data_IF_449643749264
#
_entry.id   IF_449643749264
#
_cell.length_a   1.000
_cell.length_b   1.000
_cell.length_c   1.000
_cell.angle_alpha   90.00
_cell.angle_beta   90.00
_cell.angle_gamma   90.00
#
_symmetry.space_group_name_H-M   'P 1'
#
loop_
_entity.id
_entity.type
_entity.pdbx_description
1 polymer ?
#
# COMPACT_ATOMS: atom_id res chain seq x y z
N UNK A 1 -29.48 0.05 -3.90
CA UNK A 1 -27.87 -0.73 -3.69
C UNK A 1 -27.68 -0.38 -2.49
N UNK A 2 -27.64 -1.11 -1.34
CA UNK A 2 -26.69 -0.63 -0.21
C UNK A 2 -25.07 -1.13 -0.15
N UNK A 3 -24.84 -0.20 0.30
CA UNK A 3 -22.99 0.00 0.30
C UNK A 3 -23.12 -1.21 1.85
N UNK A 4 -22.16 -2.34 0.93
CA UNK A 4 -21.77 -3.09 2.19
C UNK A 4 -20.62 -3.00 2.92
N UNK A 5 -20.66 -1.85 4.20
CA UNK A 5 -19.51 -1.50 4.99
C UNK A 5 -18.68 -2.58 5.22
N UNK A 6 -17.35 -1.91 5.25
CA UNK A 6 -16.36 -2.88 5.55
C UNK A 6 -16.30 -2.81 6.92
N UNK A 7 -17.14 -4.06 7.82
CA UNK A 7 -16.77 -3.96 8.87
C UNK A 7 -18.26 -4.89 9.40
N UNK A 8 -19.00 -5.85 8.36
CA UNK A 8 -20.68 -6.44 8.66
C UNK A 8 -20.16 -7.77 9.50
N UNK A 9 -20.90 -7.93 10.85
CA UNK A 9 -21.12 -8.92 11.27
C UNK A 9 -19.91 -10.19 10.61
N UNK A 10 -20.75 -10.74 9.27
CA UNK A 10 -20.45 -11.64 8.89
C UNK A 10 -18.74 -12.01 8.44
N UNK A 11 -18.21 -11.00 8.54
CA UNK A 11 -16.57 -10.80 8.06
C UNK A 11 -15.87 -11.54 9.17
N UNK A 12 -16.56 -11.35 10.87
CA UNK A 12 -15.89 -11.78 12.68
C UNK A 12 -16.04 -13.48 12.24
N UNK A 13 -16.81 -13.64 11.83
CA UNK A 13 -17.48 -15.59 11.82
C UNK A 13 -16.72 -16.59 11.39
N UNK A 14 -15.03 -15.78 10.10
CA UNK A 14 -14.69 -16.56 9.34
C UNK A 14 -12.97 -16.79 9.72
N UNK A 15 -12.82 -17.98 9.94
CA UNK A 15 -11.27 -17.96 10.02
C UNK A 15 -10.18 -17.59 8.50
N UNK A 16 -9.21 -17.81 8.85
CA UNK A 16 -8.49 -17.14 7.96
C UNK A 16 -8.42 -17.82 6.59
N UNK A 17 -8.87 -19.22 6.52
CA UNK A 17 -9.10 -19.16 4.83
C UNK A 17 -10.74 -19.23 4.75
N UNK A 18 -11.76 -19.36 5.27
CA UNK A 18 -12.91 -18.32 4.64
C UNK A 18 -12.93 -17.07 4.14
N UNK A 19 -11.64 -16.40 4.86
CA UNK A 19 -11.50 -15.11 4.44
C UNK A 19 -10.96 -14.71 3.43
N UNK A 20 -10.27 -15.44 3.05
CA UNK A 20 -9.35 -15.88 1.80
C UNK A 20 -10.28 -16.27 0.57
N UNK A 21 -11.45 -17.19 0.80
CA UNK A 21 -12.45 -17.25 -0.64
C UNK A 21 -13.31 -16.29 -0.62
N UNK A 22 -14.18 -15.48 0.46
CA UNK A 22 -14.39 -14.60 0.10
C UNK A 22 -14.23 -13.16 -0.59
N UNK A 23 -12.63 -13.08 -0.44
CA UNK A 23 -11.91 -11.99 -1.53
C UNK A 23 -11.84 -12.44 -2.68
N UNK A 24 -11.33 -13.95 -2.54
CA UNK A 24 -10.97 -14.77 -4.40
C UNK A 24 -12.41 -14.57 -5.03
N UNK A 25 -13.38 -14.52 -4.47
CA UNK A 25 -14.69 -14.29 -5.54
C UNK A 25 -15.00 -13.14 -5.20
N UNK A 26 -14.85 -11.64 -4.18
CA UNK A 26 -15.23 -10.87 -4.26
C UNK A 26 -14.59 -9.96 -5.46
N UNK A 27 -12.94 -10.24 -5.57
CA UNK A 27 -12.34 -8.96 -6.23
C UNK A 27 -12.80 -9.47 -8.12
N UNK A 28 -12.68 -10.71 -8.46
CA UNK A 28 -13.13 -10.64 -9.85
C UNK A 28 -15.08 -10.53 -10.13
N UNK A 29 -15.57 -10.49 -9.40
CA UNK A 29 -16.90 -10.04 -8.90
C UNK A 29 -17.07 -8.50 -9.18
N UNK A 30 -15.85 -7.54 -8.47
CA UNK A 30 -15.68 -6.05 -8.89
C UNK A 30 -15.02 -5.74 -10.15
N UNK A 31 -14.47 -6.68 -10.80
CA UNK A 31 -14.27 -6.64 -12.05
C UNK A 31 -14.90 -6.24 -13.12
N UNK A 32 -16.02 -7.14 -12.87
CA UNK A 32 -17.33 -6.75 -13.91
C UNK A 32 -17.81 -5.79 -14.26
N UNK A 33 -17.89 -4.96 -12.71
CA UNK A 33 -18.51 -3.66 -13.00
C UNK A 33 -17.53 -2.59 -13.52
N UNK A 34 -16.41 -3.12 -14.46
CA UNK A 34 -15.89 -2.42 -15.63
C UNK A 34 -15.65 -3.29 -16.36
N UNK A 35 -15.91 -4.52 -16.53
CA UNK A 35 -16.17 -4.60 -18.38
C UNK A 35 -17.32 -4.70 -19.02
N UNK A 36 -17.66 -5.15 -20.29
CA UNK A 36 -18.65 -4.81 -20.84
C UNK A 36 -19.83 -5.80 -20.65
N UNK A 37 -20.95 -6.22 -20.25
CA UNK A 37 -21.81 -7.39 -20.41
C UNK A 37 -21.90 -8.21 -20.99
N UNK A 38 -21.57 -7.75 -22.26
CA UNK A 38 -21.84 -8.26 -23.69
C UNK A 38 -20.12 -8.64 -24.30
N UNK A 39 -19.30 -8.59 -23.33
CA UNK A 39 -17.80 -9.52 -23.73
C UNK A 39 -17.38 -11.06 -23.52
N UNK A 40 -16.95 -11.38 -24.07
CA UNK A 40 -16.59 -12.79 -23.91
C UNK A 40 -15.77 -12.68 -22.49
N UNK A 41 -14.99 -11.68 -21.97
CA UNK A 41 -14.21 -11.79 -21.03
C UNK A 41 -15.35 -11.79 -19.91
N UNK A 42 -15.96 -10.88 -19.74
CA UNK A 42 -17.26 -11.21 -19.04
C UNK A 42 -18.08 -11.97 -18.79
N UNK A 43 -18.34 -12.84 -19.65
CA UNK A 43 -18.77 -13.92 -19.69
C UNK A 43 -18.27 -15.30 -19.01
N UNK A 44 -16.59 -15.06 -19.38
CA UNK A 44 -15.78 -16.35 -18.91
C UNK A 44 -15.38 -15.53 -17.07
N UNK A 45 -15.45 -14.82 -16.88
CA UNK A 45 -14.66 -14.53 -15.37
C UNK A 45 -16.19 -14.67 -14.39
N UNK A 46 -17.70 -14.76 -15.26
CA UNK A 46 -18.81 -14.96 -14.84
C UNK A 46 -19.13 -16.73 -14.67
N UNK A 47 -18.61 -17.12 -15.49
CA UNK A 47 -18.44 -18.42 -15.08
C UNK A 47 -17.40 -19.41 -14.30
N UNK A 48 -16.24 -18.67 -13.62
CA UNK A 48 -15.26 -18.89 -12.37
C UNK A 48 -16.16 -18.47 -11.73
N UNK A 49 -17.45 -17.81 -11.38
CA UNK A 49 -17.78 -17.21 -9.99
C UNK A 49 -18.75 -18.10 -9.74
N UNK A 50 -19.48 -18.47 -11.07
CA UNK A 50 -20.45 -19.36 -10.96
C UNK A 50 -20.13 -20.69 -10.34
N UNK A 51 -19.21 -21.09 -10.73
CA UNK A 51 -18.05 -22.61 -10.40
C UNK A 51 -18.07 -22.37 -8.93
N UNK A 52 -17.86 -21.49 -8.61
CA UNK A 52 -16.74 -21.52 -7.02
C UNK A 52 -18.02 -20.78 -6.15
N UNK A 53 -19.03 -20.06 -6.02
CA UNK A 53 -20.12 -19.94 -5.88
C UNK A 53 -21.06 -20.98 -5.43
N UNK A 54 -21.07 -22.03 -6.43
CA UNK A 54 -21.85 -23.26 -6.87
C UNK A 54 -21.81 -24.47 -5.56
N UNK A 55 -20.09 -24.05 -5.40
CA UNK A 55 -19.52 -25.36 -4.76
C UNK A 55 -19.59 -25.25 -2.89
N UNK A 56 -20.15 -23.57 -2.81
CA UNK A 56 -20.42 -23.69 -1.10
C UNK A 56 -21.42 -24.34 -0.81
N UNK A 57 -20.87 -24.79 0.44
CA UNK A 57 -22.36 -25.78 1.47
C UNK A 57 -22.44 -24.53 2.65
N UNK A 58 -23.80 -23.78 2.24
CA UNK A 58 -24.38 -22.90 3.09
C UNK A 58 -25.15 -23.31 4.06
N UNK A 59 -25.48 -24.83 4.48
CA UNK A 59 -26.32 -25.59 5.28
C UNK A 59 -25.72 -25.16 6.85
N UNK A 60 -24.57 -25.85 6.79
CA UNK A 60 -23.77 -25.91 8.05
C UNK A 60 -22.20 -25.10 7.90
N UNK A 61 -21.79 -25.24 9.43
CA UNK A 61 -20.40 -24.56 9.60
C UNK A 61 -19.04 -25.31 8.90
N UNK A 62 -19.48 -26.81 9.72
CA UNK A 62 -18.18 -27.40 9.01
C UNK A 62 -18.37 -27.67 7.24
N UNK A 63 -19.61 -27.79 6.86
CA UNK A 63 -19.82 -27.96 5.14
C UNK A 63 -18.99 -26.75 4.95
N UNK A 64 -19.65 -25.59 5.05
CA UNK A 64 -19.08 -24.61 4.91
C UNK A 64 -17.55 -24.13 4.79
N UNK A 65 -16.82 -24.54 6.18
CA UNK A 65 -15.37 -24.34 6.40
C UNK A 65 -14.85 -25.58 4.84
N UNK A 66 -15.50 -26.74 4.54
CA UNK A 66 -14.70 -27.61 3.80
C UNK A 66 -14.82 -26.82 2.24
N UNK A 67 -16.04 -26.42 1.90
CA UNK A 67 -16.34 -26.33 0.94
C UNK A 67 -15.70 -24.88 0.59
N UNK A 68 -15.50 -23.92 1.32
CA UNK A 68 -14.70 -22.72 0.97
C UNK A 68 -13.73 -23.23 0.89
N UNK A 69 -13.16 -24.00 1.10
CA UNK A 69 -11.64 -24.43 1.05
C UNK A 69 -11.21 -25.10 -0.54
N UNK A 70 -12.35 -25.73 -0.80
CA UNK A 70 -12.19 -26.17 -2.26
C UNK A 70 -13.05 -24.92 -2.84
N UNK A 71 -13.18 -23.82 -3.08
CA UNK A 71 -13.86 -23.01 -3.96
C UNK A 71 -12.08 -22.21 -4.03
N UNK A 72 -11.88 -21.86 -2.84
CA UNK A 72 -10.52 -21.24 -3.10
C UNK A 72 -9.50 -22.07 -3.77
N UNK A 73 -9.21 -23.25 -3.75
CA UNK A 73 -8.33 -24.04 -4.09
C UNK A 73 -8.69 -23.81 -6.23
N UNK A 74 -10.03 -24.14 -5.91
CA UNK A 74 -10.19 -24.35 -7.34
C UNK A 74 -10.43 -22.29 -8.12
N UNK A 75 -10.66 -21.62 -7.68
CA UNK A 75 -9.89 -20.54 -7.54
C UNK A 75 -8.64 -20.30 -7.85
N UNK A 76 -7.95 -20.33 -7.35
CA UNK A 76 -6.60 -20.03 -7.42
C UNK A 76 -6.08 -20.91 -7.96
N UNK A 77 -6.16 -22.12 -8.98
CA UNK A 77 -5.60 -23.06 -9.94
C UNK A 77 -6.18 -22.39 -11.06
N UNK A 78 -7.22 -21.99 -11.23
CA UNK A 78 -8.29 -21.77 -12.40
C UNK A 78 -7.90 -20.86 -13.17
N UNK A 79 -8.32 -19.87 -12.03
CA UNK A 79 -8.44 -18.41 -12.59
C UNK A 79 -7.70 -17.55 -12.05
N UNK A 80 -6.62 -17.44 -10.64
CA UNK A 80 -5.36 -16.79 -10.69
C UNK A 80 -4.60 -17.16 -11.28
N UNK A 81 -4.12 -18.39 -11.32
CA UNK A 81 -2.72 -19.03 -11.68
C UNK A 81 -3.09 -19.33 -13.19
N UNK A 82 -4.19 -19.83 -14.36
CA UNK A 82 -4.14 -19.86 -15.77
C UNK A 82 -4.61 -18.70 -16.41
N UNK A 83 -6.08 -18.15 -16.02
CA UNK A 83 -6.35 -17.30 -16.26
C UNK A 83 -5.97 -15.52 -16.86
N UNK A 84 -5.58 -15.19 -15.30
CA UNK A 84 -4.94 -14.24 -15.20
C UNK A 84 -3.77 -14.45 -15.30
N UNK A 85 -2.59 -15.30 -15.59
CA UNK A 85 -1.24 -15.33 -16.26
C UNK A 85 -0.95 -15.27 -17.57
N UNK A 86 -2.47 -14.79 -18.31
CA UNK A 86 -2.77 -14.26 -19.80
C UNK A 86 -2.36 -12.70 -19.68
N UNK A 87 -1.91 -11.97 -18.12
CA UNK A 87 -2.28 -10.50 -17.86
C UNK A 87 -0.68 -10.38 -17.76
N UNK A 88 -0.10 -9.12 -18.37
CA UNK A 88 0.98 -8.23 -18.14
C UNK A 88 0.78 -7.27 -17.38
N UNK A 89 0.25 -7.61 -15.93
CA UNK A 89 0.48 -6.87 -15.02
C UNK A 89 1.81 -6.77 -14.15
N UNK A 90 1.91 -5.82 -13.35
CA UNK A 90 2.99 -6.10 -12.30
C UNK A 90 2.56 -5.06 -11.25
N UNK A 91 2.21 -4.97 -10.01
CA UNK A 91 1.68 -4.28 -8.59
C UNK A 91 2.86 -4.57 -8.08
N UNK A 92 3.89 -3.35 -7.79
CA UNK A 92 4.74 -3.24 -6.66
C UNK A 92 4.33 -2.65 -5.25
N UNK A 93 3.96 -3.37 -4.26
CA UNK A 93 3.23 -2.95 -2.91
C UNK A 93 5.09 -2.20 -2.16
N UNK A 94 4.46 -1.27 -1.92
CA UNK A 94 5.43 -0.42 -1.02
C UNK A 94 4.95 -0.33 0.35
N UNK A 95 5.63 -0.29 1.26
CA UNK A 95 4.90 0.07 2.44
C UNK A 95 5.16 1.75 2.60
N UNK A 96 3.47 2.46 3.13
CA UNK A 96 3.38 3.80 3.43
C UNK A 96 3.31 4.45 4.33
N UNK A 97 3.64 5.40 5.34
CA UNK A 97 2.94 6.21 7.01
C UNK A 97 3.13 7.73 6.37
N UNK A 98 1.75 7.69 6.42
CA UNK A 98 1.86 9.26 5.95
C UNK A 98 2.05 10.28 7.50
N UNK A 99 2.53 11.28 7.64
CA UNK A 99 2.48 12.13 9.21
C UNK A 99 2.25 13.31 9.71
N UNK A 100 1.14 13.95 9.48
CA UNK A 100 1.22 15.35 9.57
C UNK A 100 1.62 15.64 9.90
N UNK A 101 2.64 16.93 9.60
CA UNK A 101 3.13 17.93 10.37
C UNK A 101 2.63 18.87 11.28
N UNK A 102 1.84 18.12 12.44
CA UNK A 102 0.93 18.76 13.29
C UNK A 102 -0.25 19.08 12.23
N UNK A 103 -1.65 18.52 13.02
CA UNK A 103 -3.04 18.32 12.27
C UNK A 103 -3.61 18.47 13.65
N UNK A 104 -4.77 17.97 14.17
CA UNK A 104 -5.10 17.82 15.49
C UNK A 104 -4.36 17.63 16.80
N UNK A 105 -3.38 17.37 16.40
CA UNK A 105 -1.83 17.23 17.20
C UNK A 105 -0.68 18.45 17.20
N UNK A 106 0.14 18.45 18.39
CA UNK A 106 1.22 19.31 18.35
C UNK A 106 2.61 18.87 18.03
N UNK A 107 3.54 19.81 17.25
CA UNK A 107 4.51 19.24 16.49
C UNK A 107 5.41 18.22 17.31
N UNK A 108 5.39 18.93 18.98
CA UNK A 108 5.96 17.54 19.87
C UNK A 108 5.58 15.78 19.88
N UNK A 109 4.22 15.98 19.30
CA UNK A 109 3.51 14.64 19.22
C UNK A 109 3.95 14.30 17.86
N UNK A 110 4.01 15.01 16.48
CA UNK A 110 4.74 14.58 15.41
C UNK A 110 6.29 14.23 15.69
N UNK A 111 6.98 14.14 16.06
CA UNK A 111 8.41 14.05 16.40
C UNK A 111 8.31 12.74 17.47
N UNK A 112 7.19 12.26 18.42
CA UNK A 112 7.10 10.97 19.00
C UNK A 112 6.54 9.76 18.50
N UNK A 113 5.58 10.35 16.82
CA UNK A 113 4.94 9.75 16.20
C UNK A 113 6.10 9.17 15.65
N UNK A 114 6.65 9.95 14.69
CA UNK A 114 7.90 9.56 13.74
C UNK A 114 8.40 8.59 14.20
N UNK A 115 9.20 8.64 15.77
CA UNK A 115 9.87 7.47 16.11
C UNK A 115 9.05 6.08 16.42
N UNK A 116 7.82 6.13 17.03
CA UNK A 116 6.66 4.64 16.52
C UNK A 116 7.03 4.59 15.53
N UNK A 117 6.60 4.93 14.72
CA UNK A 117 6.34 4.74 13.04
C UNK A 117 7.35 4.11 12.23
N UNK A 118 8.63 5.10 12.50
CA UNK A 118 9.76 4.37 12.13
C UNK A 118 10.38 3.03 12.88
N UNK A 119 10.35 2.56 13.94
CA UNK A 119 10.91 1.95 14.71
C UNK A 119 9.76 0.78 14.27
N UNK A 120 8.45 0.96 14.36
CA UNK A 120 7.66 -0.06 13.80
C UNK A 120 7.90 -0.69 12.41
N UNK A 121 8.22 0.18 11.77
CA UNK A 121 8.83 0.20 9.92
C UNK A 121 9.84 -0.64 9.72
N UNK A 122 11.25 -0.66 11.05
CA UNK A 122 11.90 -1.63 11.02
C UNK A 122 11.91 -2.62 11.55
N UNK A 123 11.10 -3.00 12.51
CA UNK A 123 10.92 -3.91 13.17
C UNK A 123 10.07 -4.93 12.31
N UNK A 124 9.56 -4.58 10.84
CA UNK A 124 8.83 -5.35 9.88
C UNK A 124 9.82 -5.31 8.94
N UNK A 125 10.66 -4.97 8.52
CA UNK A 125 11.68 -5.03 7.85
C UNK A 125 12.74 -6.44 8.63
N UNK A 126 12.77 -6.28 9.63
CA UNK A 126 13.79 -7.74 10.27
C UNK A 126 12.78 -8.63 10.22
N UNK A 127 11.20 -8.84 10.25
CA UNK A 127 10.57 -9.93 9.99
C UNK A 127 10.24 -10.29 8.57
N UNK A 128 10.16 -9.40 7.49
CA UNK A 128 10.29 -9.45 6.36
C UNK A 128 10.92 -8.67 5.49
N UNK A 129 11.75 -9.78 4.91
CA UNK A 129 13.20 -9.51 4.06
C UNK A 129 12.74 -8.95 2.96
N UNK A 130 11.71 -8.78 1.89
CA UNK A 130 11.02 -8.55 1.08
C UNK A 130 10.61 -6.86 1.18
N UNK A 131 10.06 -6.42 2.66
CA UNK A 131 9.12 -5.16 2.61
C UNK A 131 10.24 -4.65 2.13
N UNK A 132 9.73 -3.41 1.43
CA UNK A 132 10.15 -1.95 1.38
C UNK A 132 8.90 -1.03 1.42
N UNK A 133 9.87 0.08 2.22
CA UNK A 133 9.45 1.42 2.67
C UNK A 133 9.45 2.61 1.88
N UNK A 134 8.29 3.82 1.59
CA UNK A 134 8.38 4.70 1.20
C UNK A 134 8.33 5.71 2.48
N UNK A 135 9.32 6.99 2.62
CA UNK A 135 8.61 8.02 3.50
C UNK A 135 9.12 9.64 2.98
N UNK A 136 8.53 10.42 2.77
CA UNK A 136 8.85 11.51 2.45
C UNK A 136 8.88 12.52 3.68
N UNK A 137 9.04 13.93 3.21
CA UNK A 137 9.24 15.27 4.64
C UNK A 137 10.48 14.86 5.12
N UNK A 138 11.37 15.83 4.88
CA UNK A 138 12.71 15.72 5.45
C UNK A 138 12.57 16.12 6.54
N UNK A 139 11.96 16.91 7.58
CA UNK A 139 11.51 17.20 8.89
C UNK A 139 11.51 16.05 9.63
N UNK A 140 10.69 15.35 9.09
CA UNK A 140 10.71 14.06 10.01
C UNK A 140 11.94 13.06 9.99
N UNK A 141 13.26 12.75 8.95
CA UNK A 141 14.25 12.25 9.39
C UNK A 141 14.89 13.58 9.86
N UNK A 142 14.71 14.36 10.13
CA UNK A 142 15.21 15.92 11.03
C UNK A 142 15.21 15.45 12.52
N UNK A 143 13.86 15.46 12.81
CA UNK A 143 13.61 15.09 14.04
C UNK A 143 14.11 13.58 14.80
N UNK A 144 13.75 12.63 13.72
CA UNK A 144 14.48 11.14 13.67
C UNK A 144 15.97 11.66 14.66
N UNK A 145 16.87 12.35 13.73
CA UNK A 145 17.87 12.99 14.05
C UNK A 145 18.52 13.03 15.19
N UNK A 146 17.52 14.20 15.30
CA UNK A 146 17.69 14.53 16.74
C UNK A 146 17.59 14.31 17.90
N UNK A 147 16.16 13.60 17.85
CA UNK A 147 15.85 13.07 19.20
C UNK A 147 15.84 11.44 19.48
N UNK A 148 16.16 10.77 18.11
CA UNK A 148 16.46 9.41 18.27
C UNK A 148 17.73 8.68 17.10
N UNK A 149 18.76 8.94 17.14
CA UNK A 149 19.89 8.91 16.14
C UNK A 149 20.28 7.56 15.81
N UNK A 150 20.48 6.26 17.05
CA UNK A 150 20.53 5.13 16.76
C UNK A 150 19.34 4.87 15.58
N UNK A 151 18.19 5.02 16.06
CA UNK A 151 17.33 4.44 15.13
C UNK A 151 17.52 5.15 13.54
N UNK A 152 18.27 6.55 13.73
CA UNK A 152 18.28 7.62 12.27
C UNK A 152 19.49 6.36 11.66
N UNK A 153 20.29 5.80 12.50
CA UNK A 153 21.37 5.29 11.56
C UNK A 153 20.95 4.14 11.39
N UNK A 154 20.36 3.41 11.83
CA UNK A 154 19.04 2.09 11.59
C UNK A 154 18.71 2.23 9.96
N UNK A 155 17.72 3.24 10.34
CA UNK A 155 17.13 3.67 9.17
C UNK A 155 18.17 4.51 7.97
N UNK A 156 19.09 5.00 7.85
CA UNK A 156 20.29 5.16 6.81
C UNK A 156 20.50 3.70 5.81
N UNK A 157 20.68 2.94 7.38
CA UNK A 157 20.98 1.62 6.91
C UNK A 157 20.13 0.54 5.46
N UNK A 158 19.13 0.92 6.11
CA UNK A 158 18.07 0.42 5.37
C UNK A 158 17.80 1.08 3.88
N UNK A 159 18.28 2.74 3.55
CA UNK A 159 18.45 3.23 2.58
C UNK A 159 19.64 2.88 1.98
N UNK A 160 20.65 2.62 2.18
CA UNK A 160 22.05 1.92 1.55
C UNK A 160 21.31 0.60 0.78
N UNK A 161 20.34 -0.23 1.55
CA UNK A 161 19.87 -1.66 0.92
C UNK A 161 18.97 -1.79 0.12
N UNK A 162 18.57 -0.32 -0.25
CA UNK A 162 17.30 0.14 -1.58
C UNK A 162 16.22 -0.45 -0.54
N UNK A 163 15.98 -0.88 0.79
CA UNK A 163 14.56 -1.28 1.56
C UNK A 163 13.70 0.05 1.47
N UNK A 164 14.24 1.38 2.05
CA UNK A 164 13.56 2.61 2.35
C UNK A 164 13.87 3.49 1.48
N UNK A 165 12.99 4.59 0.88
CA UNK A 165 12.91 4.78 -0.19
C UNK A 165 12.94 6.62 0.53
N UNK A 166 13.88 7.44 0.74
CA UNK A 166 13.49 8.63 1.32
C UNK A 166 13.21 9.27 0.08
N UNK A 167 11.73 9.96 -0.12
CA UNK A 167 11.11 10.48 -1.03
C UNK A 167 10.91 11.50 -1.15
N UNK A 168 10.89 12.71 -2.27
CA UNK A 168 9.85 13.95 -1.86
C UNK A 168 11.00 14.97 -2.19
N UNK A 169 10.39 16.57 -2.53
CA UNK A 169 11.72 17.27 -2.16
C UNK A 169 10.92 18.41 -0.93
N UNK A 170 9.76 18.30 -0.69
CA UNK A 170 9.66 19.75 0.35
C UNK A 170 9.62 19.29 1.34
N UNK A 171 9.63 20.03 2.21
CA UNK A 171 10.66 20.53 3.55
C UNK A 171 9.37 19.42 4.62
N UNK A 172 8.16 19.82 4.39
CA UNK A 172 6.76 18.71 4.95
C UNK A 172 5.49 19.10 3.45
N UNK A 173 5.05 18.18 3.73
CA UNK A 173 3.79 18.04 2.57
C UNK A 173 2.97 19.12 2.67
N UNK A 174 3.48 20.18 2.37
CA UNK A 174 2.44 21.45 2.71
C UNK A 174 1.37 21.70 2.01
N UNK A 175 -0.29 22.28 2.64
CA UNK A 175 -1.54 22.23 1.60
C UNK A 175 -1.04 23.70 0.58
N UNK A 176 -0.97 23.09 -0.42
CA UNK A 176 -0.41 24.13 -2.01
C UNK A 176 -1.61 25.05 -2.82
N UNK A 177 -2.71 25.03 -1.81
CA UNK A 177 -4.29 25.88 -2.32
C UNK A 177 -3.66 26.89 -0.65
N UNK A 178 -3.38 27.21 -0.08
CA UNK A 178 -2.91 27.49 1.17
C UNK A 178 -1.56 28.55 0.87
N UNK A 179 -0.63 27.92 0.92
CA UNK A 179 0.58 28.34 0.65
C UNK A 179 1.04 29.19 -0.27
N UNK A 180 1.93 30.55 0.06
CA UNK A 180 2.22 31.46 -1.06
C UNK A 180 3.36 30.37 -2.14
N UNK A 181 3.83 31.02 -2.79
CA UNK A 181 4.80 30.72 -4.36
C UNK A 181 5.79 30.64 -3.79
N UNK A 182 6.32 31.66 -2.63
CA UNK A 182 7.69 31.62 -2.08
C UNK A 182 7.52 31.00 -0.89
N UNK A 183 6.64 30.55 -0.49
CA UNK A 183 6.69 29.46 0.85
C UNK A 183 6.86 27.77 -0.01
N UNK A 184 5.99 27.57 -0.66
CA UNK A 184 6.73 26.10 -1.85
C UNK A 184 7.86 26.35 -2.34
N UNK A 185 8.31 27.21 -2.81
CA UNK A 185 9.91 27.46 -3.26
C UNK A 185 10.73 27.11 -2.42
N UNK A 186 10.46 27.87 -0.92
CA UNK A 186 11.46 27.46 0.39
C UNK A 186 11.44 26.29 0.64
N UNK A 187 10.25 25.49 0.43
CA UNK A 187 9.47 24.10 1.15
C UNK A 187 10.74 23.52 0.18
N UNK A 188 10.85 23.37 -1.07
CA UNK A 188 11.60 22.47 -2.23
C UNK A 188 13.27 22.98 -1.59
N UNK A 189 13.46 24.13 -1.49
CA UNK A 189 14.66 24.73 -1.51
C UNK A 189 15.25 24.13 0.05
N UNK A 190 14.82 24.02 0.78
CA UNK A 190 15.24 23.79 2.27
C UNK A 190 15.37 22.40 2.51
N UNK A 191 14.63 21.51 1.51
CA UNK A 191 14.39 20.30 1.29
C UNK A 191 15.32 19.52 0.46
N UNK A 192 16.09 19.96 -0.30
CA UNK A 192 16.54 19.74 -1.17
C UNK A 192 18.22 19.99 -0.44
N UNK A 193 18.03 20.94 0.29
CA UNK A 193 19.47 21.32 0.74
C UNK A 193 19.60 20.91 2.61
N UNK A 194 19.67 19.81 2.79
CA UNK A 194 19.76 19.99 4.57
C UNK A 194 21.16 20.34 4.77
N UNK A 195 21.07 20.96 6.07
CA UNK A 195 22.13 21.27 6.15
C UNK A 195 23.45 20.58 6.50
N UNK A 196 24.45 21.02 6.26
CA UNK A 196 26.00 20.10 5.98
C UNK A 196 26.56 19.44 6.84
N UNK A 197 25.74 18.53 7.87
CA UNK A 197 26.01 18.14 8.55
C UNK A 197 26.50 16.56 8.42
N UNK A 198 27.42 16.18 8.37
CA UNK A 198 28.26 14.63 7.59
C UNK A 198 27.00 13.84 8.14
N UNK A 199 26.77 12.67 7.30
CA UNK A 199 25.72 11.80 7.46
C UNK A 199 24.44 12.15 7.50
N UNK A 200 23.65 13.09 6.56
CA UNK A 200 22.47 12.93 6.24
C UNK A 200 22.33 11.52 5.58
N UNK A 201 20.66 11.64 5.57
CA UNK A 201 19.67 10.35 4.47
C UNK A 201 20.16 11.32 2.78
N UNK A 202 20.19 10.89 1.86
CA UNK A 202 20.18 11.55 0.76
C UNK A 202 18.50 11.68 0.34
N UNK A 203 17.76 12.30 0.41
CA UNK A 203 16.48 12.74 -0.02
C UNK A 203 16.87 13.07 -1.62
N UNK A 204 16.30 12.00 -2.12
CA UNK A 204 16.44 11.46 -3.89
C UNK A 204 15.17 12.60 -4.10
N UNK A 205 15.38 13.75 -4.49
CA UNK A 205 14.29 14.01 -5.35
C UNK A 205 13.65 13.55 -6.62
N UNK A 206 13.38 12.92 -6.94
CA UNK A 206 12.66 12.04 -7.83
C UNK A 206 11.17 12.89 -7.99
N UNK A 207 11.23 13.55 -9.10
CA UNK A 207 10.12 14.91 -9.10
C UNK A 207 8.78 13.37 -9.79
N UNK A 208 8.28 12.93 -8.74
CA UNK A 208 6.62 12.19 -9.19
C UNK A 208 6.26 13.25 -10.09
N UNK A 209 6.14 13.58 -10.94
CA UNK A 209 5.00 13.92 -11.46
C UNK A 209 3.82 14.09 -11.07
N UNK A 210 3.21 14.20 -9.93
CA UNK A 210 1.66 14.15 -9.64
C UNK A 210 0.95 14.90 -10.12
N UNK A 211 1.28 16.20 -10.65
CA UNK A 211 0.12 17.06 -11.40
C UNK A 211 0.42 16.68 -12.88
N UNK A 212 -0.67 16.01 -13.56
CA UNK A 212 -0.77 16.02 -15.20
C UNK A 212 -0.66 14.68 -15.74
N UNK A 213 0.20 13.88 -14.97
CA UNK A 213 0.77 12.43 -15.73
C UNK A 213 -0.68 11.72 -16.55
N UNK A 214 -1.16 12.14 -17.76
CA UNK A 214 -1.87 10.91 -18.39
C UNK A 214 -1.00 9.78 -17.82
N UNK A 215 -1.41 9.09 -17.03
CA UNK A 215 -1.08 7.76 -16.98
C UNK A 215 -1.29 6.67 -18.24
N UNK A 216 -0.54 7.16 -19.25
CA UNK A 216 -0.17 6.54 -20.45
C UNK A 216 0.89 5.66 -20.51
N UNK A 217 1.14 4.16 -20.00
CA UNK A 217 2.25 3.37 -20.27
C UNK A 217 2.12 2.59 -18.90
N UNK A 218 1.71 1.28 -19.27
CA UNK A 218 2.26 0.04 -18.74
C UNK A 218 2.57 0.54 -16.53
N UNK A 219 1.61 0.49 -16.21
CA UNK A 219 1.44 -0.05 -14.73
C UNK A 219 1.72 -1.73 -15.03
N UNK A 220 3.02 -2.04 -14.12
CA UNK A 220 3.73 -3.03 -13.68
C UNK A 220 3.75 -3.40 -12.50
N UNK A 221 3.12 -4.35 -12.41
CA UNK A 221 2.44 -4.32 -10.83
C UNK A 221 3.70 -6.18 -10.93
N UNK A 222 4.15 -6.17 -10.14
CA UNK A 222 5.34 -7.50 -9.28
C UNK A 222 4.63 -7.82 -8.10
N UNK A 223 3.83 -8.92 -7.71
CA UNK A 223 3.71 -9.45 -6.74
C UNK A 223 4.61 -10.64 -6.65
N UNK A 224 5.65 -10.55 -6.11
CA UNK A 224 6.59 -11.39 -5.53
C UNK A 224 6.43 -12.37 -4.33
#
# INVERSE_FOLDING_TARGET
MQKIEPGCAFAKRFSVKKESCYYDILYPLQMLDYLNPESGEYAEILQYLYTAVSMLNLYDEDGLTASAKAAHDYLASSFYQEYCKKQNATVVCIGHTHIDCAWLWTLRQTREKVQRSFATVLELMKRYPEYRFMSSQPLLYQNLKEEAPELYEEVKARVKEGRWEPEGAMWVEADCNLSSGESLVRQVSIGLSPPKSAGTIPIRCRMIRFFGAKLTGRASIRIS
#
